data_IF_702406878622
#
_entry.id   IF_702406878622
#
_cell.length_a   1.000
_cell.length_b   1.000
_cell.length_c   1.000
_cell.angle_alpha   90.00
_cell.angle_beta   90.00
_cell.angle_gamma   90.00
#
_symmetry.space_group_name_H-M   'P 1'
#
loop_
_entity.id
_entity.type
_entity.pdbx_description
1 polymer ?
#
# COMPACT_ATOMS: atom_id res chain seq x y z
N UNK A 1 20.75 7.96 -15.51
CA UNK A 1 20.58 6.36 -14.51
C UNK A 1 19.31 6.63 -14.10
N UNK A 2 18.41 5.95 -13.90
CA UNK A 2 16.81 5.73 -13.08
C UNK A 2 17.48 4.30 -12.03
N UNK A 3 17.35 4.93 -11.24
CA UNK A 3 17.37 4.11 -9.78
C UNK A 3 16.46 3.30 -9.56
N UNK A 4 16.41 1.98 -9.64
CA UNK A 4 15.06 1.25 -9.18
C UNK A 4 15.33 1.36 -7.85
N UNK A 5 14.06 1.53 -6.71
CA UNK A 5 13.98 1.61 -5.46
C UNK A 5 13.04 0.52 -5.52
N UNK A 6 13.57 0.23 -4.04
CA UNK A 6 13.23 -0.88 -3.19
C UNK A 6 12.72 -0.31 -2.04
N UNK A 7 11.38 -0.28 -1.37
CA UNK A 7 11.37 0.28 -0.22
C UNK A 7 10.69 -1.11 0.68
N UNK A 8 10.79 -0.82 2.26
CA UNK A 8 10.59 -1.78 2.87
C UNK A 8 10.26 -0.79 3.90
N UNK A 9 8.35 -0.84 4.44
CA UNK A 9 7.83 -0.18 5.30
C UNK A 9 7.27 -1.30 6.21
N UNK A 10 7.90 -0.98 7.67
CA UNK A 10 7.03 -1.68 8.86
C UNK A 10 6.42 -0.61 9.48
N UNK A 11 5.45 -0.25 9.96
CA UNK A 11 4.31 0.28 10.95
C UNK A 11 3.55 -0.26 11.77
N UNK A 12 3.39 0.07 13.12
CA UNK A 12 3.33 -0.44 14.35
C UNK A 12 2.15 0.22 14.79
N UNK A 13 0.71 0.25 14.64
CA UNK A 13 -0.14 1.45 15.69
C UNK A 13 -1.08 0.67 16.67
N UNK A 14 -0.77 1.24 17.37
CA UNK A 14 -1.75 1.05 18.82
C UNK A 14 -2.38 1.85 18.89
N UNK A 15 -3.67 1.45 18.95
CA UNK A 15 -5.28 2.07 18.96
C UNK A 15 -5.62 1.84 20.50
N UNK A 16 -5.12 2.84 21.69
CA UNK A 16 -4.91 2.32 23.21
C UNK A 16 -7.08 2.72 23.31
N UNK A 17 -7.48 3.23 22.92
CA UNK A 17 -9.30 3.43 23.05
C UNK A 17 -10.00 1.67 22.74
N UNK A 18 -9.66 1.35 21.53
CA UNK A 18 -10.36 0.27 21.28
C UNK A 18 -9.03 -1.15 21.57
N UNK A 19 -7.95 -0.72 22.28
CA UNK A 19 -7.21 -1.91 22.03
C UNK A 19 -6.85 -2.66 21.57
N UNK A 20 -6.52 -2.16 20.44
CA UNK A 20 -6.34 -3.21 18.93
C UNK A 20 -4.93 -2.56 18.76
N UNK A 21 -4.08 -3.05 18.53
CA UNK A 21 -2.70 -3.32 18.02
C UNK A 21 -2.44 -3.86 16.59
N UNK A 22 -2.40 -2.73 15.69
CA UNK A 22 -2.26 -2.86 14.27
C UNK A 22 -0.79 -3.29 13.68
N UNK A 23 -0.07 -4.32 13.42
CA UNK A 23 1.23 -4.61 12.46
C UNK A 23 0.82 -4.38 10.95
N UNK A 24 1.94 -3.86 10.49
CA UNK A 24 1.90 -3.57 9.57
C UNK A 24 3.06 -3.85 8.46
N UNK A 25 3.44 -4.49 7.47
CA UNK A 25 4.53 -5.10 6.90
C UNK A 25 4.20 -4.43 5.29
N UNK A 26 5.16 -3.63 4.54
CA UNK A 26 4.94 -3.49 3.24
C UNK A 26 6.09 -3.49 2.47
N UNK A 27 6.25 -3.87 1.03
CA UNK A 27 7.02 -3.61 0.20
C UNK A 27 6.92 -2.75 -1.05
N UNK A 28 7.14 -1.58 -1.54
CA UNK A 28 7.61 -0.43 -2.43
C UNK A 28 8.32 -0.87 -3.04
N UNK A 29 8.48 -1.03 -4.66
CA UNK A 29 9.20 -1.36 -6.16
C UNK A 29 8.64 -0.43 -6.83
N UNK A 30 9.73 0.78 -6.64
CA UNK A 30 9.49 1.93 -7.88
C UNK A 30 10.21 1.62 -9.18
N UNK A 31 9.82 1.47 -10.18
CA UNK A 31 11.12 1.94 -11.61
C UNK A 31 10.87 2.93 -12.33
N UNK A 32 11.40 3.98 -12.53
CA UNK A 32 11.63 4.74 -13.80
C UNK A 32 11.61 3.76 -14.78
N UNK A 33 10.70 4.76 -15.73
CA UNK A 33 11.83 4.47 -17.14
C UNK A 33 11.88 5.66 -17.77
N UNK A 34 12.40 6.14 -18.61
CA UNK A 34 13.03 6.88 -19.70
C UNK A 34 11.88 7.63 -19.51
N UNK A 35 12.04 9.36 -19.60
CA UNK A 35 10.89 9.64 -20.24
C UNK A 35 10.15 10.38 -19.46
N UNK A 36 10.33 10.53 -18.06
CA UNK A 36 8.87 10.56 -16.93
C UNK A 36 7.88 9.56 -17.01
N UNK A 37 8.47 8.21 -17.54
CA UNK A 37 7.86 7.24 -16.83
C UNK A 37 7.94 6.58 -15.99
N UNK A 38 7.49 5.61 -15.09
CA UNK A 38 7.43 5.36 -14.48
C UNK A 38 6.63 4.05 -13.83
N UNK A 39 6.62 2.96 -13.20
CA UNK A 39 5.89 2.27 -12.53
C UNK A 39 6.03 1.60 -10.85
N UNK A 40 5.25 1.85 -10.21
CA UNK A 40 5.35 0.84 -9.02
C UNK A 40 4.81 -0.10 -8.53
N UNK A 41 4.93 -0.71 -7.67
CA UNK A 41 4.47 -2.15 -7.27
C UNK A 41 4.48 -2.26 -5.85
N UNK A 42 3.25 -2.19 -5.32
CA UNK A 42 3.09 -2.32 -3.77
C UNK A 42 2.34 -3.75 -3.34
N UNK A 43 3.46 -4.32 -2.41
CA UNK A 43 2.73 -5.11 -2.02
C UNK A 43 2.79 -4.74 -0.27
N UNK A 44 1.97 -5.38 0.44
CA UNK A 44 1.40 -5.16 2.19
C UNK A 44 0.25 -6.12 2.82
N UNK A 45 0.84 -6.23 3.89
CA UNK A 45 0.01 -7.17 4.91
C UNK A 45 -0.26 -6.75 6.17
N UNK A 46 -1.22 -6.12 6.67
CA UNK A 46 -1.32 -5.94 7.96
C UNK A 46 -2.53 -6.89 8.86
N UNK A 47 -1.33 -6.89 9.90
CA UNK A 47 -2.26 -8.00 10.88
C UNK A 47 -2.83 -7.09 12.33
N UNK A 48 -4.15 -7.12 11.98
CA UNK A 48 -5.03 -6.67 13.50
C UNK A 48 -4.99 -7.33 14.14
N UNK A 49 -4.57 -7.36 15.53
CA UNK A 49 -4.80 -8.67 17.03
C UNK A 49 -3.58 -9.26 17.73
N UNK A 50 -3.41 -8.47 18.42
CA UNK A 50 -2.63 -9.07 19.41
C UNK A 50 -3.89 -9.61 20.74
N UNK A 51 -5.17 -8.95 20.41
CA UNK A 51 -5.86 -9.44 21.59
C UNK A 51 -7.25 -10.36 20.84
N UNK A 52 -7.47 -11.32 21.54
CA UNK A 52 -8.09 -12.48 21.38
C UNK A 52 -9.09 -12.63 20.67
N UNK A 53 -9.87 -11.87 20.34
CA UNK A 53 -10.69 -11.90 19.43
C UNK A 53 -11.34 -11.54 17.53
N UNK A 54 -10.51 -10.95 17.15
CA UNK A 54 -10.85 -10.32 15.82
C UNK A 54 -9.13 -10.65 14.83
N UNK A 55 -9.60 -11.66 14.37
CA UNK A 55 -9.01 -11.70 12.77
C UNK A 55 -9.25 -11.01 11.82
N UNK A 56 -8.36 -10.02 11.97
CA UNK A 56 -8.45 -8.85 10.66
C UNK A 56 -7.45 -9.22 10.21
N UNK A 57 -6.53 -9.79 9.40
CA UNK A 57 -5.27 -10.07 8.88
C UNK A 57 -5.78 -9.17 7.41
N UNK A 58 -5.26 -8.22 7.23
CA UNK A 58 -5.40 -7.36 5.90
C UNK A 58 -4.44 -7.78 4.58
N UNK A 59 -4.48 -8.56 3.56
CA UNK A 59 -3.47 -8.12 2.66
C UNK A 59 -3.92 -7.00 2.07
N UNK A 60 -2.77 -6.38 1.22
CA UNK A 60 -2.96 -5.30 -0.20
C UNK A 60 -2.03 -6.01 -1.18
N UNK A 61 -2.42 -5.32 -2.25
CA UNK A 61 -1.62 -5.33 -2.88
C UNK A 61 -1.86 -4.32 -4.47
N UNK A 62 -0.68 -2.95 -4.90
CA UNK A 62 -1.09 -2.18 -5.04
C UNK A 62 -0.11 -2.39 -6.78
N UNK A 63 -0.13 -1.35 -7.88
CA UNK A 63 0.39 -1.00 -8.86
C UNK A 63 0.33 0.37 -9.11
N UNK A 64 1.24 1.33 -9.53
CA UNK A 64 0.82 2.29 -9.55
C UNK A 64 1.63 3.24 -10.89
N UNK A 65 1.24 4.00 -11.92
CA UNK A 65 1.86 4.05 -13.29
C UNK A 65 1.91 5.36 -13.27
N UNK A 66 3.46 6.05 -13.38
CA UNK A 66 4.03 7.84 -13.72
C UNK A 66 3.81 7.92 -15.14
N UNK A 67 3.28 8.79 -15.79
CA UNK A 67 3.27 8.94 -17.02
C UNK A 67 3.60 10.97 -17.15
N UNK A 68 4.50 11.60 -17.15
CA UNK A 68 4.14 13.11 -18.13
C UNK A 68 3.56 13.91 -16.96
N UNK A 69 3.86 13.86 -16.00
CA UNK A 69 3.11 14.40 -15.03
C UNK A 69 2.01 13.69 -14.22
N UNK A 70 1.34 13.00 -15.14
CA UNK A 70 0.41 12.46 -14.19
C UNK A 70 0.86 10.93 -13.43
N UNK A 71 0.29 10.51 -12.67
CA UNK A 71 0.01 9.78 -11.95
C UNK A 71 -1.19 9.04 -11.62
N UNK A 72 -1.38 7.53 -11.93
CA UNK A 72 -2.50 6.45 -11.74
C UNK A 72 -1.84 5.94 -10.47
N UNK A 73 -2.34 5.25 -9.30
CA UNK A 73 -2.10 3.88 -8.41
C UNK A 73 -3.76 3.71 -8.32
N UNK A 74 -3.41 2.02 -8.72
CA UNK A 74 -4.72 1.37 -8.39
C UNK A 74 -4.02 0.53 -7.22
N UNK A 75 -5.23 0.56 -6.01
CA UNK A 75 -4.57 -0.59 -4.97
C UNK A 75 -5.98 -1.34 -4.72
N UNK A 76 -5.58 -2.60 -4.37
CA UNK A 76 -6.47 -3.52 -4.07
C UNK A 76 -6.18 -4.09 -2.58
N UNK A 77 -6.94 -4.21 -1.76
CA UNK A 77 -7.15 -4.93 -0.23
C UNK A 77 -8.10 -5.92 -0.17
N UNK A 78 -8.06 -6.96 -0.59
CA UNK A 78 -9.06 -8.17 -0.21
C UNK A 78 -9.22 -8.23 1.34
N UNK A 79 -10.08 -8.28 1.29
CA UNK A 79 -11.15 -8.28 2.87
C UNK A 79 -10.71 -8.84 3.99
N UNK A 80 -10.32 -8.29 5.09
CA UNK A 80 -10.91 -8.73 6.40
C UNK A 80 -11.75 -7.38 6.94
N UNK A 81 -13.11 -8.00 6.77
CA UNK A 81 -14.11 -7.51 7.59
C UNK A 81 -15.03 -6.63 7.42
N UNK A 82 -14.57 -5.86 6.48
CA UNK A 82 -15.13 -4.36 5.65
C UNK A 82 -15.23 -4.37 4.50
N UNK A 83 -15.26 -5.23 3.13
CA UNK A 83 -15.25 -4.82 1.84
C UNK A 83 -14.35 -5.25 1.13
N UNK A 84 -14.47 -5.82 0.18
CA UNK A 84 -13.26 -6.53 -0.97
C UNK A 84 -12.98 -4.74 -1.34
N UNK A 85 -11.66 -3.53 -0.86
CA UNK A 85 -11.45 -2.37 -1.24
C UNK A 85 -10.92 -2.77 -2.42
N UNK A 86 -11.16 -1.71 -3.52
CA UNK A 86 -10.09 -1.04 -4.73
C UNK A 86 -10.29 0.51 -4.51
N UNK A 87 -9.33 0.82 -4.71
CA UNK A 87 -8.86 2.05 -4.61
C UNK A 87 -8.30 2.39 -5.72
N UNK A 88 -8.36 3.41 -6.63
CA UNK A 88 -8.24 4.21 -7.62
C UNK A 88 -7.79 5.73 -7.06
N UNK A 89 -6.82 6.23 -7.53
CA UNK A 89 -6.07 7.46 -7.46
C UNK A 89 -5.80 8.21 -8.61
N UNK A 90 -5.96 9.11 -8.86
CA UNK A 90 -5.24 9.72 -9.98
C UNK A 90 -4.81 10.98 -9.66
N UNK A 91 -3.33 11.25 -9.96
CA UNK A 91 -2.86 13.01 -9.82
C UNK A 91 -2.46 13.33 -10.92
N UNK A 92 -2.83 14.50 -10.68
CA UNK A 92 -2.38 15.56 -12.60
C UNK A 92 -1.39 16.55 -11.68
N UNK A 93 0.12 16.85 -11.74
CA UNK A 93 1.04 17.43 -11.22
C UNK A 93 0.75 18.59 -12.64
N UNK A 94 0.49 20.05 -12.30
CA UNK A 94 0.74 21.40 -13.33
C UNK A 94 2.29 21.53 -12.50
#
# INVERSE_FOLDING_TARGET
MALPGMALALDVKRMVYDKQTVFSAGTEYSMLTGGNMGFALRGGYGLTGLTQNNDKSGLSVGAGLMAVGAQLDYAVSPETGLGSIQRITLKKKF
#
